data_IF_704207590988
#
_entry.id   IF_704207590988
#
_cell.length_a   1.000
_cell.length_b   1.000
_cell.length_c   1.000
_cell.angle_alpha   90.00
_cell.angle_beta   90.00
_cell.angle_gamma   90.00
#
_symmetry.space_group_name_H-M   'P 1'
#
loop_
_entity.id
_entity.type
_entity.pdbx_description
1 polymer ?
#
# COMPACT_ATOMS: atom_id res chain seq x y z
N UNK A 1 -6.67 9.27 -6.95
CA UNK A 1 -5.54 10.03 -5.71
C UNK A 1 -5.60 10.87 -5.49
N UNK A 2 -5.65 12.16 -6.38
CA UNK A 2 -5.65 14.03 -5.77
C UNK A 2 -7.10 14.24 -5.39
N UNK A 3 -8.29 13.38 -6.23
CA UNK A 3 -9.87 13.86 -5.88
C UNK A 3 -9.87 13.16 -4.49
N UNK A 4 -9.12 12.33 -4.00
CA UNK A 4 -9.88 11.63 -2.96
C UNK A 4 -8.93 12.30 -1.80
N UNK A 5 -8.04 12.77 -1.63
CA UNK A 5 -7.00 13.56 -0.70
C UNK A 5 -8.39 15.04 -0.39
N UNK A 6 -8.22 15.96 -1.83
CA UNK A 6 -8.83 16.91 -1.86
C UNK A 6 -10.39 16.86 -1.00
N UNK A 7 -11.45 15.50 -1.13
CA UNK A 7 -12.56 15.35 -0.68
C UNK A 7 -12.47 14.54 0.73
N UNK A 8 -11.01 13.91 1.11
CA UNK A 8 -10.93 14.27 2.80
C UNK A 8 -10.28 15.42 3.34
N UNK A 9 -9.82 16.19 3.20
CA UNK A 9 -9.11 17.43 3.45
C UNK A 9 -10.94 18.31 3.61
N UNK A 10 -11.56 18.44 2.59
CA UNK A 10 -12.49 19.45 2.71
C UNK A 10 -13.94 18.85 3.83
N UNK A 11 -13.86 17.35 3.83
CA UNK A 11 -14.66 17.11 5.22
C UNK A 11 -14.08 17.07 6.77
N UNK A 12 -12.69 17.08 6.36
CA UNK A 12 -12.00 17.54 7.85
C UNK A 12 -12.26 18.98 8.49
N UNK A 13 -12.11 20.10 7.02
CA UNK A 13 -12.03 21.25 7.30
C UNK A 13 -14.08 21.39 7.40
N UNK A 14 -14.84 21.01 7.23
CA UNK A 14 -16.26 20.95 7.48
C UNK A 14 -16.59 20.63 8.80
N UNK A 15 -16.52 19.48 9.31
CA UNK A 15 -16.69 19.20 10.41
C UNK A 15 -16.06 19.67 11.60
N UNK A 16 -14.39 19.72 11.27
CA UNK A 16 -13.83 21.37 12.06
C UNK A 16 -14.67 22.14 12.57
N UNK A 17 -15.16 23.09 11.39
CA UNK A 17 -15.69 24.68 11.16
C UNK A 17 -17.11 24.51 12.19
N UNK A 18 -17.90 23.25 11.71
CA UNK A 18 -19.34 23.07 12.89
C UNK A 18 -18.76 22.54 14.13
N UNK A 19 -17.42 22.05 14.51
CA UNK A 19 -17.67 21.85 15.89
C UNK A 19 -16.59 22.87 16.58
N UNK A 20 -16.07 23.88 15.77
CA UNK A 20 -16.15 25.28 16.92
C UNK A 20 -16.64 25.86 16.56
N UNK A 21 -17.76 26.45 15.44
CA UNK A 21 -19.35 26.89 15.92
C UNK A 21 -20.24 26.18 16.71
N UNK A 22 -20.15 24.92 17.16
CA UNK A 22 -20.99 24.08 18.43
C UNK A 22 -20.68 24.34 19.77
N UNK A 23 -18.75 24.70 19.31
CA UNK A 23 -18.47 24.96 21.21
C UNK A 23 -18.84 26.69 21.30
N UNK A 24 -18.82 27.60 20.37
CA UNK A 24 -18.97 28.92 20.51
C UNK A 24 -20.23 29.47 20.71
N UNK A 25 -20.94 28.82 20.23
CA UNK A 25 -22.55 29.32 19.87
C UNK A 25 -23.66 28.92 20.55
N UNK A 26 -23.42 27.97 21.53
CA UNK A 26 -24.73 27.51 22.12
C UNK A 26 -25.78 27.19 21.57
N UNK A 27 -25.70 26.99 20.51
CA UNK A 27 -27.12 26.53 19.78
C UNK A 27 -27.20 25.45 19.34
N UNK A 28 -28.72 25.22 19.94
CA UNK A 28 -28.72 23.46 19.60
C UNK A 28 -28.89 22.91 18.26
N UNK A 29 -29.15 23.67 17.39
CA UNK A 29 -29.03 23.42 15.85
C UNK A 29 -28.07 23.05 15.72
N UNK A 30 -27.10 23.78 15.73
CA UNK A 30 -25.60 23.83 15.17
C UNK A 30 -24.93 22.29 16.05
N UNK A 31 -25.31 22.05 17.22
CA UNK A 31 -24.58 20.80 18.21
C UNK A 31 -25.54 20.15 17.30
N UNK A 32 -26.56 19.53 17.03
CA UNK A 32 -27.37 18.56 16.27
C UNK A 32 -26.83 18.24 15.09
N UNK A 33 -26.60 19.39 14.30
CA UNK A 33 -25.53 19.62 12.75
C UNK A 33 -24.08 18.80 13.01
N UNK A 34 -23.61 19.03 14.05
CA UNK A 34 -22.41 18.54 14.41
C UNK A 34 -22.61 16.84 14.77
N UNK A 35 -23.62 16.78 15.43
CA UNK A 35 -23.15 15.24 15.89
C UNK A 35 -24.18 14.08 14.81
N UNK A 36 -25.13 14.83 14.22
CA UNK A 36 -25.51 14.30 12.82
C UNK A 36 -24.25 13.61 12.09
N UNK A 37 -23.18 15.13 10.92
CA UNK A 37 -22.49 14.95 10.55
C UNK A 37 -21.15 13.26 11.38
N UNK A 38 -20.93 13.80 12.84
CA UNK A 38 -20.12 12.20 13.30
C UNK A 38 -21.07 10.99 12.99
N UNK A 39 -21.98 11.06 13.45
CA UNK A 39 -22.37 9.88 13.31
C UNK A 39 -23.31 9.29 11.98
N UNK A 40 -22.94 9.76 10.94
CA UNK A 40 -22.65 9.72 9.41
C UNK A 40 -21.17 9.19 9.29
N UNK A 41 -19.78 9.86 9.73
CA UNK A 41 -18.66 8.91 9.67
C UNK A 41 -18.39 7.97 10.04
N UNK A 42 -18.82 7.80 11.41
CA UNK A 42 -18.87 6.33 11.63
C UNK A 42 -19.26 5.28 11.22
N UNK A 43 -20.51 5.70 10.14
CA UNK A 43 -21.32 4.76 9.29
C UNK A 43 -20.36 4.74 8.16
N UNK A 44 -19.84 5.55 7.88
CA UNK A 44 -18.58 5.19 6.45
C UNK A 44 -17.89 4.70 6.92
N UNK A 45 -17.06 4.56 7.87
CA UNK A 45 -15.95 3.98 8.29
C UNK A 45 -16.37 2.52 8.80
N UNK A 46 -17.63 2.67 9.24
CA UNK A 46 -17.44 1.06 9.21
C UNK A 46 -18.07 0.05 7.62
N UNK A 47 -18.08 0.95 7.30
CA UNK A 47 -18.97 0.27 5.91
C UNK A 47 -17.45 0.00 4.68
N UNK A 48 -16.62 1.43 5.23
CA UNK A 48 -15.46 1.38 4.19
C UNK A 48 -14.50 -0.08 4.87
N UNK A 49 -14.26 -0.15 6.02
CA UNK A 49 -13.92 -1.26 6.92
C UNK A 49 -14.50 -2.67 6.49
N UNK A 50 -15.64 -3.11 5.99
CA UNK A 50 -16.36 -3.91 6.08
C UNK A 50 -15.83 -4.56 4.76
N UNK A 51 -16.00 -2.90 3.58
CA UNK A 51 -15.50 -3.25 2.27
C UNK A 51 -14.26 -3.92 1.90
N UNK A 52 -13.52 -3.16 2.54
CA UNK A 52 -11.97 -3.28 2.55
C UNK A 52 -11.74 -4.88 3.01
N UNK A 53 -12.12 -5.24 3.99
CA UNK A 53 -12.11 -6.29 4.69
C UNK A 53 -12.78 -7.63 3.73
N UNK A 54 -13.60 -7.10 2.80
CA UNK A 54 -14.19 -8.58 1.88
C UNK A 54 -13.02 -8.45 0.90
N UNK A 55 -13.00 -6.90 0.34
CA UNK A 55 -11.85 -6.88 -0.85
C UNK A 55 -10.18 -7.88 -0.90
N UNK A 56 -9.83 -7.11 0.37
CA UNK A 56 -8.50 -8.06 1.38
C UNK A 56 -8.56 -9.44 1.26
N UNK A 57 -10.11 -10.37 1.33
CA UNK A 57 -10.13 -11.43 1.56
C UNK A 57 -10.42 -12.03 0.43
N UNK A 58 -11.08 -11.91 -0.88
CA UNK A 58 -11.35 -12.01 -1.98
C UNK A 58 -10.02 -12.05 -2.84
N UNK A 59 -9.06 -10.92 -2.70
CA UNK A 59 -7.84 -10.70 -2.97
C UNK A 59 -7.01 -11.99 -2.82
N UNK A 60 -6.77 -12.08 -1.80
CA UNK A 60 -5.78 -13.05 -0.74
C UNK A 60 -6.37 -14.48 -1.68
N UNK A 61 -7.43 -14.89 -1.84
CA UNK A 61 -8.20 -16.05 -2.21
C UNK A 61 -7.95 -16.44 -3.86
N UNK A 62 -7.28 -17.18 -3.72
CA UNK A 62 -6.72 -17.51 -5.27
C UNK A 62 -5.71 -16.86 -6.10
N UNK A 63 -4.82 -15.34 -5.21
CA UNK A 63 -3.88 -14.51 -5.30
C UNK A 63 -2.56 -15.53 -6.49
N UNK A 64 -2.13 -15.97 -5.49
CA UNK A 64 -0.61 -17.09 -6.01
C UNK A 64 -1.30 -17.69 -7.62
N UNK A 65 -2.35 -18.23 -7.41
CA UNK A 65 -2.83 -19.02 -9.00
C UNK A 65 -2.71 -17.38 -9.99
N UNK A 66 -3.30 -16.44 -9.21
CA UNK A 66 -3.45 -15.57 -11.01
C UNK A 66 -2.32 -14.84 -11.20
N UNK A 67 -1.16 -15.08 -10.04
CA UNK A 67 -0.23 -14.30 -9.95
C UNK A 67 0.93 -14.99 -10.90
N UNK A 68 1.10 -16.31 -10.80
CA UNK A 68 2.27 -17.48 -11.37
C UNK A 68 1.67 -17.10 -13.05
N UNK A 69 0.25 -16.77 -12.97
CA UNK A 69 -0.74 -17.18 -14.39
C UNK A 69 -0.20 -15.95 -15.34
N UNK A 70 -0.53 -14.59 -14.74
CA UNK A 70 0.15 -13.76 -15.09
C UNK A 70 1.23 -13.33 -15.53
N UNK A 71 2.21 -14.05 -14.29
CA UNK A 71 3.82 -14.29 -14.81
C UNK A 71 4.15 -15.06 -16.03
N UNK A 72 3.44 -16.31 -15.68
CA UNK A 72 4.42 -16.79 -17.16
C UNK A 72 3.89 -16.03 -18.55
N UNK A 73 2.43 -15.85 -18.78
CA UNK A 73 2.53 -14.85 -20.17
C UNK A 73 2.39 -13.75 -20.14
N UNK A 74 2.02 -12.25 -19.40
CA UNK A 74 1.75 -11.38 -19.16
C UNK A 74 3.32 -10.83 -19.28
N UNK A 75 4.36 -10.96 -18.11
CA UNK A 75 5.54 -10.35 -18.26
C UNK A 75 6.00 -10.16 -19.03
N UNK A 76 6.67 -8.84 -19.47
CA UNK A 76 7.12 -8.02 -20.63
C UNK A 76 6.43 -8.29 -21.39
N UNK A 77 5.26 -8.64 -21.74
CA UNK A 77 4.46 -8.78 -23.05
C UNK A 77 2.99 -8.24 -22.82
N UNK A 78 2.54 -7.41 -21.79
CA UNK A 78 1.49 -6.54 -21.47
C UNK A 78 1.37 -5.53 -22.75
N UNK A 79 0.41 -5.31 -23.29
CA UNK A 79 -0.31 -3.82 -24.36
C UNK A 79 -0.42 -3.06 -23.53
N UNK A 80 0.03 -1.95 -23.88
CA UNK A 80 0.09 -0.67 -23.35
C UNK A 80 -1.17 -0.12 -22.86
N UNK A 81 -0.63 -0.79 -21.31
CA UNK A 81 -1.86 -0.46 -19.72
C UNK A 81 -1.16 0.49 -19.08
N UNK A 82 -1.83 1.46 -18.72
CA UNK A 82 -1.53 2.71 -17.74
C UNK A 82 -0.31 2.36 -16.72
N UNK A 83 -0.31 1.07 -15.96
CA UNK A 83 0.76 0.00 -15.09
C UNK A 83 0.54 -1.20 -15.78
N UNK A 84 1.47 -2.02 -16.16
CA UNK A 84 1.62 -3.12 -16.74
C UNK A 84 2.17 -3.69 -15.16
N UNK A 85 1.30 -5.01 -15.23
CA UNK A 85 1.90 -6.10 -14.24
C UNK A 85 3.54 -6.22 -14.09
N UNK A 86 3.90 -6.26 -15.01
CA UNK A 86 5.01 -6.35 -15.18
C UNK A 86 6.45 -5.33 -14.37
N UNK A 87 5.71 -4.09 -14.08
CA UNK A 87 6.12 -3.01 -13.68
C UNK A 87 5.92 -3.15 -11.60
N UNK A 88 4.38 -3.70 -11.57
CA UNK A 88 4.23 -3.99 -10.40
C UNK A 88 5.30 -5.20 -9.76
N UNK A 89 5.56 -5.82 -10.13
CA UNK A 89 6.53 -6.64 -9.76
C UNK A 89 8.08 -6.08 -9.74
N UNK A 90 8.22 -5.53 -10.67
CA UNK A 90 9.65 -4.66 -10.35
C UNK A 90 9.70 -4.21 -9.49
N UNK A 91 8.30 -3.41 -9.12
CA UNK A 91 8.44 -2.50 -7.76
C UNK A 91 8.81 -3.76 -6.27
N UNK A 92 8.04 -4.45 -6.61
CA UNK A 92 7.83 -5.49 -5.52
C UNK A 92 9.13 -6.18 -5.61
N UNK A 93 9.84 -6.48 -6.13
CA UNK A 93 11.21 -6.66 -6.24
C UNK A 93 12.09 -6.48 -5.60
N UNK A 94 12.51 -4.98 -6.52
CA UNK A 94 12.83 -3.91 -5.15
C UNK A 94 12.72 -3.45 -3.88
N UNK A 95 11.75 -3.59 -3.86
CA UNK A 95 10.94 -2.93 -2.46
C UNK A 95 11.24 -4.03 -1.57
N UNK A 96 11.00 -5.20 -1.81
CA UNK A 96 11.25 -6.13 -0.93
C UNK A 96 12.28 -7.30 -0.60
N UNK A 97 13.59 -6.89 -1.78
CA UNK A 97 14.60 -7.93 -1.38
C UNK A 97 14.05 -9.43 -2.10
N UNK A 98 12.99 -9.02 -3.15
CA UNK A 98 12.65 -10.55 -3.68
C UNK A 98 12.57 -10.88 -5.52
N UNK A 99 12.48 -11.96 -5.62
CA UNK A 99 12.51 -12.37 -7.15
C UNK A 99 11.43 -13.16 -6.94
N UNK A 100 10.17 -13.01 -8.28
CA UNK A 100 9.67 -13.86 -8.63
C UNK A 100 8.35 -13.88 -7.48
N UNK A 101 7.72 -14.75 -7.68
CA UNK A 101 6.08 -14.98 -6.76
C UNK A 101 6.77 -16.07 -5.36
N UNK A 102 7.00 -16.96 -6.16
CA UNK A 102 7.49 -18.31 -4.90
C UNK A 102 9.26 -18.08 -5.13
N UNK A 103 9.76 -17.53 -5.94
CA UNK A 103 11.13 -17.43 -6.24
C UNK A 103 11.26 -17.31 -7.42
N UNK A 104 13.27 -17.44 -7.66
CA UNK A 104 13.73 -17.21 -9.15
C UNK A 104 13.15 -17.81 -10.01
N UNK A 105 13.65 -19.19 -9.85
CA UNK A 105 12.99 -20.04 -10.59
C UNK A 105 11.04 -19.96 -11.44
N UNK A 106 10.04 -19.18 -10.47
CA UNK A 106 9.13 -18.85 -12.01
C UNK A 106 9.24 -18.23 -12.95
N UNK A 107 10.42 -17.82 -12.89
CA UNK A 107 10.90 -16.81 -14.60
C UNK A 107 11.35 -18.03 -15.56
N UNK A 108 11.80 -19.29 -14.71
CA UNK A 108 11.57 -20.57 -15.74
C UNK A 108 10.55 -20.87 -17.12
N UNK A 109 10.58 -20.93 -18.08
CA UNK A 109 9.76 -21.89 -19.23
C UNK A 109 8.69 -20.08 -19.03
N UNK A 110 8.79 -18.68 -18.54
CA UNK A 110 7.59 -17.66 -18.69
C UNK A 110 7.68 -17.60 -20.15
N UNK A 111 7.02 -16.60 -20.77
CA UNK A 111 7.06 -15.90 -22.44
C UNK A 111 8.17 -15.27 -22.60
N UNK A 112 8.36 -14.26 -21.74
CA UNK A 112 9.85 -13.39 -21.39
C UNK A 112 11.06 -14.35 -21.44
N UNK A 113 11.41 -15.41 -20.70
CA UNK A 113 12.36 -16.17 -20.56
C UNK A 113 12.77 -16.65 -21.96
N UNK A 114 11.81 -16.93 -22.97
CA UNK A 114 11.91 -17.57 -23.93
C UNK A 114 12.21 -16.91 -24.85
N UNK A 115 12.14 -15.51 -25.23
CA UNK A 115 12.30 -14.52 -25.72
C UNK A 115 13.39 -13.97 -25.94
N UNK A 116 14.01 -13.82 -24.19
CA UNK A 116 15.31 -13.40 -23.88
C UNK A 116 16.42 -14.48 -24.78
N UNK A 117 16.31 -16.26 -24.22
CA UNK A 117 16.93 -16.91 -25.12
C UNK A 117 16.92 -16.66 -26.36
N UNK A 118 16.06 -16.19 -27.69
CA UNK A 118 15.72 -16.62 -28.82
C UNK A 118 16.79 -15.15 -29.33
N UNK A 119 16.28 -14.05 -28.36
CA UNK A 119 16.98 -12.83 -28.93
C UNK A 119 18.60 -12.44 -28.36
N UNK A 120 19.20 -13.78 -27.65
CA UNK A 120 20.55 -13.68 -27.74
C UNK A 120 21.15 -12.95 -25.89
N UNK A 121 19.93 -12.30 -25.35
CA UNK A 121 20.30 -11.50 -24.61
C UNK A 121 19.50 -13.08 -23.30
N UNK A 122 20.45 -13.81 -22.72
CA UNK A 122 20.28 -15.09 -22.09
C UNK A 122 20.12 -14.68 -20.68
N UNK A 123 19.19 -13.86 -20.11
CA UNK A 123 18.89 -13.48 -19.05
C UNK A 123 17.82 -14.68 -18.40
N UNK A 124 18.22 -15.03 -17.57
CA UNK A 124 17.91 -15.91 -16.01
C UNK A 124 16.31 -15.28 -15.39
N UNK A 125 16.90 -14.09 -15.25
CA UNK A 125 15.67 -13.48 -14.47
C UNK A 125 15.63 -11.79 -14.77
N UNK A 126 14.56 -10.89 -14.40
CA UNK A 126 14.58 -9.50 -14.32
C UNK A 126 15.82 -8.97 -13.69
N UNK A 127 16.05 -7.58 -13.88
CA UNK A 127 17.65 -6.90 -13.52
C UNK A 127 16.90 -6.43 -12.05
N UNK A 128 15.51 -6.21 -11.80
CA UNK A 128 15.28 -5.91 -10.50
C UNK A 128 14.98 -6.94 -9.42
N UNK A 129 15.28 -8.60 -10.07
CA UNK A 129 16.20 -9.38 -9.07
C UNK A 129 17.88 -9.36 -8.58
N UNK A 130 18.29 -8.54 -9.16
CA UNK A 130 19.62 -8.56 -9.11
C UNK A 130 19.66 -6.88 -7.90
N UNK A 131 20.90 -7.72 -7.42
CA UNK A 131 21.15 -7.12 -5.96
C UNK A 131 21.97 -5.73 -6.78
N UNK A 132 21.07 -4.24 -6.23
CA UNK A 132 21.28 -2.95 -6.79
C UNK A 132 22.67 -2.02 -6.14
N UNK A 133 23.64 -1.24 -7.38
CA UNK A 133 24.54 -0.85 -6.60
C UNK A 133 24.30 -0.04 -5.66
N UNK A 134 23.20 0.50 -5.41
CA UNK A 134 22.75 1.52 -4.55
C UNK A 134 21.93 0.88 -2.96
N UNK A 135 22.11 -0.18 -3.24
CA UNK A 135 21.88 -0.45 -1.88
C UNK A 135 22.51 -1.11 -0.62
N UNK A 136 23.80 0.03 -0.85
CA UNK A 136 24.71 -0.04 0.50
C UNK A 136 24.35 1.37 1.27
N UNK A 137 23.18 1.48 1.39
CA UNK A 137 22.48 2.26 2.07
C UNK A 137 21.06 1.79 2.83
N UNK A 138 21.43 1.49 4.29
CA UNK A 138 20.13 1.45 5.33
C UNK A 138 19.72 0.21 5.27
N UNK A 139 19.81 -0.81 6.38
CA UNK A 139 18.76 -1.43 7.17
C UNK A 139 17.32 -1.51 7.01
N UNK A 140 17.11 -2.32 5.65
CA UNK A 140 16.22 -2.35 5.14
C UNK A 140 14.80 -3.18 5.87
N UNK A 141 15.09 -3.54 6.68
CA UNK A 141 13.52 -4.36 7.73
C UNK A 141 12.70 -3.19 8.81
N UNK A 142 13.48 -1.41 8.78
CA UNK A 142 12.57 -1.37 9.76
C UNK A 142 11.50 -0.19 8.87
N UNK A 143 10.47 -0.24 9.34
CA UNK A 143 9.11 0.77 8.72
C UNK A 143 9.95 2.24 8.75
N UNK A 144 10.95 2.48 9.27
CA UNK A 144 11.22 4.05 9.19
C UNK A 144 12.38 4.05 7.56
N UNK A 145 12.80 3.05 7.35
CA UNK A 145 13.46 2.68 5.90
C UNK A 145 12.10 3.09 4.60
N UNK A 146 10.87 2.44 5.00
CA UNK A 146 9.95 2.60 3.82
C UNK A 146 9.27 3.73 3.72
N UNK A 147 9.20 4.62 4.54
CA UNK A 147 8.61 6.01 4.36
C UNK A 147 10.13 6.72 3.38
N UNK A 148 11.21 6.64 3.99
CA UNK A 148 12.23 7.16 2.99
C UNK A 148 12.59 7.24 1.74
N UNK A 149 12.01 5.57 1.16
CA UNK A 149 11.95 5.48 -0.23
C UNK A 149 10.88 6.47 -0.95
N UNK A 150 9.57 6.54 -0.36
CA UNK A 150 8.36 7.48 -0.81
C UNK A 150 8.25 9.06 -1.01
N UNK A 151 9.20 9.12 -0.11
CA UNK A 151 9.53 10.46 0.25
C UNK A 151 11.09 11.45 -0.32
N UNK A 152 11.58 10.52 -0.37
CA UNK A 152 13.11 10.88 -1.39
C UNK A 152 12.95 11.36 -3.18
N UNK A 153 13.05 12.56 -3.26
CA UNK A 153 12.61 12.81 -4.35
C UNK A 153 14.22 12.57 -5.70
N UNK A 154 14.11 11.40 -5.81
CA UNK A 154 15.15 11.01 -6.55
C UNK A 154 14.79 10.91 -8.05
N UNK A 155 14.73 11.37 -8.93
CA UNK A 155 14.08 11.25 -10.36
C UNK A 155 14.01 10.10 -11.05
N UNK A 156 14.79 9.05 -10.74
CA UNK A 156 15.42 7.72 -11.32
C UNK A 156 14.49 7.17 -10.50
N UNK A 157 13.46 6.10 -10.69
CA UNK A 157 12.56 4.95 -10.66
C UNK A 157 13.65 4.09 -10.49
N UNK A 158 14.27 3.28 -9.45
CA UNK A 158 15.10 2.18 -9.92
C UNK A 158 14.67 0.91 -10.07
N UNK A 159 13.44 0.43 -9.88
CA UNK A 159 12.91 -0.30 -10.80
C UNK A 159 12.31 0.03 -11.80
N UNK A 160 12.22 1.04 -12.72
CA UNK A 160 12.36 1.11 -13.98
C UNK A 160 13.71 1.09 -14.75
N UNK A 161 14.70 1.46 -14.01
CA UNK A 161 15.85 1.54 -14.67
C UNK A 161 16.78 0.83 -13.91
N UNK A 162 16.77 -0.16 -13.52
CA UNK A 162 17.36 -1.24 -12.54
C UNK A 162 19.11 -1.13 -12.70
N UNK A 163 19.57 -0.71 -11.75
CA UNK A 163 21.62 -0.68 -12.31
C UNK A 163 22.24 -2.00 -11.48
N UNK A 164 22.63 -3.15 -11.55
CA UNK A 164 23.10 -4.54 -10.21
C UNK A 164 24.41 -3.70 -10.17
N UNK A 165 24.58 -4.29 -9.49
CA UNK A 165 26.65 -4.74 -8.65
C UNK A 165 26.92 -4.86 -9.76
N UNK A 166 26.94 -6.43 -10.04
CA UNK A 166 27.60 -7.58 -10.70
C UNK A 166 26.10 -8.13 -11.43
N UNK A 167 25.76 -7.74 -12.96
CA UNK A 167 24.67 -8.43 -13.64
C UNK A 167 25.32 -9.72 -14.50
N UNK A 168 26.58 -9.64 -14.53
CA UNK A 168 26.84 -11.22 -14.90
C UNK A 168 26.84 -12.37 -14.10
N UNK A 169 27.26 -11.88 -12.94
CA UNK A 169 27.09 -12.79 -11.38
C UNK A 169 25.86 -13.18 -11.30
N UNK A 170 24.78 -11.93 -11.38
CA UNK A 170 23.22 -12.16 -10.99
C UNK A 170 23.14 -13.04 -12.24
N UNK A 171 23.04 -13.08 -13.39
CA UNK A 171 22.86 -13.94 -14.53
C UNK A 171 23.30 -15.03 -14.42
N UNK A 172 24.17 -15.48 -13.89
CA UNK A 172 25.03 -17.40 -13.70
C UNK A 172 23.52 -18.03 -13.32
N UNK A 173 23.73 -19.16 -14.21
CA UNK A 173 22.63 -20.11 -14.21
C UNK A 173 23.11 -21.16 -12.74
N UNK A 174 23.81 -21.32 -12.58
CA UNK A 174 24.53 -21.77 -11.43
C UNK A 174 24.36 -21.43 -10.12
N UNK A 175 24.06 -22.14 -9.36
CA UNK A 175 23.58 -21.68 -7.39
C UNK A 175 24.70 -20.92 -7.26
N UNK A 176 25.86 -21.09 -7.13
CA UNK A 176 26.62 -20.67 -6.47
C UNK A 176 27.83 -19.34 -6.92
N UNK A 177 27.22 -19.62 -8.34
CA UNK A 177 27.62 -18.26 -9.10
C UNK A 177 26.83 -16.60 -8.75
N UNK A 178 25.52 -17.08 -8.97
CA UNK A 178 25.03 -16.32 -8.14
C UNK A 178 24.46 -15.86 -6.59
N UNK A 179 24.94 -16.35 -5.57
CA UNK A 179 24.71 -16.42 -4.30
C UNK A 179 25.12 -15.02 -4.25
N UNK A 180 24.50 -14.24 -3.11
CA UNK A 180 24.74 -12.37 -3.00
C UNK A 180 24.43 -11.70 -3.85
N UNK A 181 24.36 -12.01 -5.39
CA UNK A 181 24.19 -11.14 -6.22
C UNK A 181 22.65 -11.26 -7.04
N UNK A 182 21.77 -12.32 -6.32
CA UNK A 182 20.36 -12.31 -6.90
C UNK A 182 19.81 -12.89 -5.53
N UNK A 183 18.31 -11.97 -5.57
CA UNK A 183 17.46 -12.53 -4.46
C UNK A 183 17.04 -13.61 -5.00
N UNK A 184 16.71 -14.45 -3.87
CA UNK A 184 16.37 -16.12 -4.07
C UNK A 184 15.06 -16.14 -3.58
N UNK A 185 14.32 -15.30 -2.27
CA UNK A 185 13.33 -15.68 -1.80
C UNK A 185 12.22 -15.18 -2.98
N UNK A 186 10.66 -15.58 -3.01
CA UNK A 186 9.92 -15.10 -3.34
C UNK A 186 8.72 -13.96 -2.71
N UNK A 187 8.40 -12.94 -3.50
CA UNK A 187 7.76 -11.66 -2.86
C UNK A 187 6.63 -12.22 -2.50
N UNK A 188 5.63 -12.85 -3.07
CA UNK A 188 4.47 -13.06 -2.15
C UNK A 188 4.49 -13.35 -1.01
N UNK A 189 5.44 -14.31 0.10
CA UNK A 189 5.21 -13.69 1.46
C UNK A 189 5.61 -12.56 1.89
N UNK A 190 6.78 -12.22 1.39
CA UNK A 190 7.12 -10.99 1.55
C UNK A 190 5.98 -9.74 1.62
N UNK A 191 5.13 -9.40 0.85
CA UNK A 191 4.15 -8.90 0.47
C UNK A 191 3.18 -8.73 1.03
N UNK A 192 2.72 -10.40 1.60
CA UNK A 192 1.66 -10.57 2.30
C UNK A 192 1.78 -10.56 3.79
N UNK A 193 3.22 -10.76 3.99
CA UNK A 193 3.64 -10.67 5.44
C UNK A 193 3.21 -8.94 5.90
N UNK A 194 3.87 -7.89 4.88
CA UNK A 194 3.65 -6.59 4.73
C UNK A 194 2.71 -6.08 4.86
N UNK A 195 1.52 -6.76 4.11
CA UNK A 195 0.44 -6.31 4.11
C UNK A 195 -0.34 -6.20 5.54
N UNK A 196 0.04 -7.29 6.21
CA UNK A 196 -0.30 -8.35 7.38
C UNK A 196 -0.49 -7.38 8.00
N UNK A 197 0.95 -6.73 8.18
CA UNK A 197 1.40 -5.68 9.57
C UNK A 197 1.06 -4.83 9.23
N UNK A 198 0.72 -3.70 7.82
CA UNK A 198 0.10 -2.35 7.71
C UNK A 198 -1.18 -2.46 8.25
N UNK A 199 -1.85 -3.77 7.81
CA UNK A 199 -3.16 -3.64 7.91
C UNK A 199 -3.41 -3.91 9.67
N UNK A 200 -2.52 -4.06 10.31
CA UNK A 200 -3.15 -3.92 11.92
C UNK A 200 -2.63 -2.58 12.32
N UNK A 201 -1.61 -1.75 11.62
CA UNK A 201 -1.37 -0.51 11.80
C UNK A 201 -3.31 0.62 11.16
N UNK A 202 -3.68 0.38 10.26
CA UNK A 202 -4.44 0.71 9.71
C UNK A 202 -5.87 0.72 10.99
N UNK A 203 -5.81 -0.60 10.86
CA UNK A 203 -7.21 -0.99 12.08
C UNK A 203 -7.29 -0.64 13.70
N UNK A 204 -5.63 -0.05 13.90
CA UNK A 204 -5.65 0.71 15.26
C UNK A 204 -5.83 1.82 15.34
N UNK A 205 -5.53 2.53 14.13
CA UNK A 205 -5.68 3.84 13.44
C UNK A 205 -7.36 4.37 13.21
N UNK A 206 -8.06 3.18 12.35
CA UNK A 206 -9.73 3.55 12.41
C UNK A 206 -10.09 3.40 14.26
N UNK A 207 -9.87 2.26 14.99
CA UNK A 207 -10.13 2.26 16.15
C UNK A 207 -10.04 3.54 17.10
N UNK A 208 -8.98 4.20 17.29
CA UNK A 208 -8.33 5.23 17.84
C UNK A 208 -9.60 6.58 17.21
N UNK A 209 -9.62 6.43 15.40
CA UNK A 209 -10.47 7.47 14.70
C UNK A 209 -11.78 7.43 15.68
N UNK A 210 -12.66 6.04 15.52
CA UNK A 210 -13.90 5.82 16.07
C UNK A 210 -13.77 6.34 17.70
N UNK A 211 -12.78 5.80 18.37
CA UNK A 211 -13.37 6.35 19.87
C UNK A 211 -12.77 8.11 20.16
N UNK A 212 -12.45 8.67 19.34
CA UNK A 212 -12.44 10.07 19.04
C UNK A 212 -13.73 10.55 18.24
N UNK A 213 -14.39 9.75 17.44
CA UNK A 213 -16.02 10.35 17.30
C UNK A 213 -16.83 10.10 18.50
N UNK A 214 -16.50 9.41 19.20
CA UNK A 214 -17.28 9.06 19.96
C UNK A 214 -17.60 9.63 21.08
N UNK A 215 -16.42 10.25 21.48
CA UNK A 215 -15.97 11.21 22.40
C UNK A 215 -16.85 12.62 22.12
N UNK A 216 -16.56 12.80 20.50
CA UNK A 216 -17.15 14.03 20.50
C UNK A 216 -19.06 13.96 20.41
N UNK A 217 -19.30 13.02 20.15
CA UNK A 217 -20.56 12.73 20.44
C UNK A 217 -21.59 12.70 21.46
N UNK A 218 -20.71 12.40 22.54
CA UNK A 218 -20.93 12.08 23.72
C UNK A 218 -20.54 13.55 24.49
N UNK A 219 -19.83 14.49 24.39
CA UNK A 219 -19.39 15.29 24.57
C UNK A 219 -20.27 16.71 23.91
N UNK A 220 -20.80 16.60 23.30
CA UNK A 220 -21.65 17.47 22.05
C UNK A 220 -23.48 16.61 22.72
N UNK A 221 -23.41 15.46 23.20
CA UNK A 221 -24.86 15.07 23.25
C UNK A 221 -24.92 16.18 25.02
N UNK A 222 -23.92 15.96 26.15
CA UNK A 222 -24.19 16.52 27.13
C UNK A 222 -24.05 18.18 27.36
N UNK A 223 -23.26 19.06 26.40
CA UNK A 223 -23.43 20.32 25.95
C UNK A 223 -24.91 20.20 25.28
N UNK A 224 -25.83 19.67 24.91
CA UNK A 224 -27.09 20.14 24.38
C UNK A 224 -28.08 20.02 25.62
N UNK A 225 -27.79 18.85 26.06
CA UNK A 225 -28.50 18.61 27.61
C UNK A 225 -28.56 19.80 28.36
N UNK A 226 -27.43 20.46 28.83
CA UNK A 226 -26.96 21.75 29.41
C UNK A 226 -27.24 23.37 28.82
N UNK A 227 -27.55 23.18 27.54
CA UNK A 227 -28.42 24.49 26.67
C UNK A 227 -29.39 24.27 26.62
N UNK A 228 -29.87 23.33 26.85
CA UNK A 228 -31.74 23.32 26.67
C UNK A 228 -32.28 22.90 28.17
N UNK A 229 -31.60 22.52 29.40
CA UNK A 229 -32.07 22.86 30.75
C UNK A 229 -31.96 25.13 31.10
N UNK A 230 -30.40 25.31 30.37
CA UNK A 230 -30.64 26.97 30.31
C UNK A 230 -31.82 27.73 29.72
N UNK A 231 -32.50 27.08 28.68
CA UNK A 231 -33.47 27.70 28.40
C UNK A 231 -34.93 27.29 28.84
N UNK A 232 -35.03 26.98 29.64
CA UNK A 232 -36.22 26.33 30.22
C UNK A 232 -36.30 27.46 31.60
N UNK A 233 -35.84 27.50 32.35
CA UNK A 233 -35.96 28.41 33.49
C UNK A 233 -35.88 29.82 32.80
#
# INVERSE_FOLDING_TARGET
MAYSLLGLGFTVLTVGFFGCRAALHGSQCILATYMSMLVALIVTELVTAAAGGIMTFRILSGLEERLISKLAVGYGHEPTSDIPFSHSLDFAQYKFNCCGIHGYGDYNGTAWWRDAQISGNRRQVPLTCCVLKNTEVKNTGSPMSVVSRVFNKHTEKPWLNPKPKDELACQIEDKEGHDGYRHQEGCLLKVTSWLQCESFTLVFLGMAMAGIQTFGIITSAFLCRTIREMQVD
#
